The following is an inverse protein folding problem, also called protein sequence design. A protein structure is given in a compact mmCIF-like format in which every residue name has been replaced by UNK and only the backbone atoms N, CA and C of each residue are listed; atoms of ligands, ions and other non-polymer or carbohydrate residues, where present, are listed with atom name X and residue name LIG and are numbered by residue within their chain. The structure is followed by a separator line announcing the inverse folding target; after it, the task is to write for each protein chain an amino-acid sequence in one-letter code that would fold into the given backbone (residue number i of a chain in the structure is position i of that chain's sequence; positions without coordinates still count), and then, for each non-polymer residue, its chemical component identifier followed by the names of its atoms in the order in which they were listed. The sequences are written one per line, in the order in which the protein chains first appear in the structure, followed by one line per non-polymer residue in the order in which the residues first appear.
data_IF_950430208520
#
_entry.id   IF_950430208520
#
_cell.length_a   1.000
_cell.length_b   1.000
_cell.length_c   1.000
_cell.angle_alpha   90.00
_cell.angle_beta   90.00
_cell.angle_gamma   90.00
#
_symmetry.space_group_name_H-M   'P 1'
#
loop_
_entity.id
_entity.type
_entity.pdbx_description
1 polymer ?
#
# COMPACT_ATOMS: atom_id res chain seq x y z
N UNK A 1 11.59 -63.90 1.68
CA UNK A 1 12.09 -63.09 2.83
C UNK A 1 10.85 -62.04 3.35
N UNK A 2 9.89 -62.58 3.86
CA UNK A 2 9.14 -61.91 5.09
C UNK A 2 9.71 -60.23 5.32
N UNK A 3 9.41 -59.56 4.90
CA UNK A 3 9.55 -57.71 5.36
C UNK A 3 8.80 -57.75 7.05
N UNK A 4 9.76 -57.38 7.67
CA UNK A 4 9.25 -56.95 8.67
C UNK A 4 8.90 -55.60 8.94
N UNK A 5 8.12 -54.90 9.17
CA UNK A 5 7.57 -53.43 9.41
C UNK A 5 7.22 -53.33 10.97
N UNK A 6 8.57 -52.95 11.31
CA UNK A 6 8.35 -51.99 13.05
C UNK A 6 7.86 -50.59 12.78
N UNK A 7 6.53 -49.81 13.10
CA UNK A 7 6.27 -48.49 13.63
C UNK A 7 7.45 -47.79 13.84
N UNK A 8 7.82 -46.76 14.18
CA UNK A 8 8.63 -45.78 14.86
C UNK A 8 7.54 -45.76 16.55
N UNK A 9 8.02 -45.87 17.34
CA UNK A 9 7.29 -45.50 18.85
C UNK A 9 7.21 -43.66 18.60
N UNK A 10 5.78 -43.32 18.95
CA UNK A 10 5.53 -41.98 19.19
C UNK A 10 6.67 -41.36 20.57
N UNK A 11 7.53 -41.15 20.54
CA UNK A 11 7.89 -40.57 21.55
C UNK A 11 7.40 -39.15 22.06
N UNK A 12 6.50 -39.02 21.59
CA UNK A 12 5.87 -37.33 21.79
C UNK A 12 4.23 -37.65 22.47
N UNK A 13 4.51 -37.32 23.57
CA UNK A 13 3.14 -36.98 24.36
C UNK A 13 2.53 -35.80 24.00
N UNK A 14 0.92 -35.34 24.04
CA UNK A 14 0.53 -34.59 23.04
C UNK A 14 -0.58 -34.43 24.36
N UNK A 15 -0.57 -32.85 24.96
CA UNK A 15 -1.33 -32.50 26.25
C UNK A 15 -2.41 -31.38 25.35
N UNK A 16 -4.12 -31.82 25.48
CA UNK A 16 -4.82 -31.41 24.94
C UNK A 16 -4.91 -29.96 25.95
N UNK A 17 -5.39 -28.65 26.23
CA UNK A 17 -6.42 -28.06 27.01
C UNK A 17 -6.77 -27.05 26.30
N UNK A 18 -8.10 -27.00 26.77
CA UNK A 18 -9.35 -25.77 26.52
C UNK A 18 -9.11 -24.59 27.37
N UNK A 19 -8.76 -23.98 26.46
CA UNK A 19 -8.28 -22.22 27.44
C UNK A 19 -9.89 -21.71 27.32
N UNK A 20 -10.26 -21.39 28.65
CA UNK A 20 -11.41 -20.95 28.64
C UNK A 20 -11.03 -19.45 29.62
N UNK A 21 -11.77 -18.18 28.62
CA UNK A 21 -11.76 -16.93 29.54
C UNK A 21 -11.60 -17.00 31.19
N UNK A 22 -11.12 -16.19 31.49
CA UNK A 22 -11.01 -15.99 33.47
C UNK A 22 -11.33 -17.57 33.74
N UNK A 23 -11.09 -18.54 33.34
CA UNK A 23 -10.63 -19.74 34.31
C UNK A 23 -9.36 -20.81 34.04
N UNK A 24 -8.98 -21.20 34.74
CA UNK A 24 -7.76 -22.50 34.56
C UNK A 24 -8.42 -23.22 33.12
N UNK A 25 -7.23 -23.48 32.62
CA UNK A 25 -6.99 -24.32 31.47
C UNK A 25 -7.58 -25.74 31.77
N UNK A 26 -8.71 -26.04 30.80
CA UNK A 26 -9.25 -27.13 31.47
C UNK A 26 -8.46 -28.38 30.60
N UNK A 27 -7.79 -29.70 31.03
CA UNK A 27 -7.17 -30.66 30.42
C UNK A 27 -7.87 -31.43 29.63
N UNK A 28 -7.78 -31.51 28.37
CA UNK A 28 -8.71 -32.40 27.76
C UNK A 28 -8.16 -33.98 27.84
N UNK A 29 -9.34 -35.04 28.17
CA UNK A 29 -8.35 -36.49 28.31
C UNK A 29 -8.03 -37.62 27.27
N UNK A 30 -7.74 -36.99 25.54
CA UNK A 30 -7.57 -37.36 24.50
C UNK A 30 -6.24 -37.01 24.39
N UNK A 31 -5.28 -37.61 24.49
CA UNK A 31 -3.78 -37.60 24.55
C UNK A 31 -3.46 -37.64 22.71
N UNK A 32 -3.91 -37.10 22.08
CA UNK A 32 -3.48 -37.63 20.48
C UNK A 32 -2.83 -36.86 20.10
N UNK A 33 -2.43 -36.71 18.67
CA UNK A 33 -1.23 -35.60 17.50
C UNK A 33 -2.56 -34.86 16.81
N UNK A 34 -4.05 -35.83 16.77
CA UNK A 34 -5.51 -35.15 16.17
C UNK A 34 -6.39 -34.67 17.22
N UNK A 35 -7.03 -33.60 17.31
CA UNK A 35 -7.92 -33.58 17.55
C UNK A 35 -9.31 -33.03 16.79
N UNK A 36 -10.14 -33.94 17.06
CA UNK A 36 -11.51 -33.74 16.12
C UNK A 36 -12.28 -32.93 17.46
N UNK A 37 -12.41 -31.50 16.73
CA UNK A 37 -13.66 -30.68 17.53
C UNK A 37 -14.55 -30.54 16.19
N UNK A 38 -15.83 -30.17 17.29
CA UNK A 38 -17.09 -29.90 16.45
C UNK A 38 -17.59 -28.43 16.58
N UNK A 39 -18.26 -28.29 15.73
CA UNK A 39 -18.01 -25.97 16.13
C UNK A 39 -19.20 -26.47 17.08
N UNK A 40 -19.50 -25.20 18.17
CA UNK A 40 -20.14 -25.50 19.18
C UNK A 40 -20.97 -24.00 18.96
N UNK A 41 -21.81 -23.31 19.50
CA UNK A 41 -22.64 -22.08 19.37
C UNK A 41 -21.43 -21.51 20.03
N UNK A 42 -20.62 -21.36 20.83
CA UNK A 42 -19.31 -20.59 21.61
C UNK A 42 -17.79 -20.73 20.38
N UNK A 43 -17.42 -19.75 20.58
CA UNK A 43 -15.96 -19.98 20.36
C UNK A 43 -14.78 -20.07 21.43
N UNK A 44 -14.59 -21.49 21.38
CA UNK A 44 -13.21 -21.90 22.37
C UNK A 44 -12.10 -22.33 21.97
N UNK A 45 -11.03 -21.78 22.82
CA UNK A 45 -10.04 -21.63 22.71
C UNK A 45 -8.93 -23.24 22.71
N UNK A 46 -8.30 -23.94 21.91
CA UNK A 46 -7.58 -24.98 22.55
C UNK A 46 -6.27 -25.15 22.01
N UNK A 47 -5.64 -25.24 23.18
CA UNK A 47 -4.11 -25.57 22.93
C UNK A 47 -3.33 -27.31 22.74
N UNK A 48 -2.67 -27.49 22.51
CA UNK A 48 -1.73 -28.50 22.21
C UNK A 48 -0.38 -28.13 22.72
N UNK A 49 0.33 -28.78 24.16
CA UNK A 49 1.11 -28.77 24.23
C UNK A 49 1.97 -30.04 23.55
N UNK A 50 3.15 -30.45 23.08
CA UNK A 50 3.61 -31.25 22.62
C UNK A 50 5.15 -31.73 23.71
N UNK A 51 4.94 -32.62 24.21
CA UNK A 51 6.05 -32.84 25.47
C UNK A 51 6.75 -33.99 24.89
N UNK A 52 7.95 -33.75 25.31
CA UNK A 52 9.60 -35.29 25.39
C UNK A 52 9.85 -35.20 26.85
N UNK A 53 9.81 -36.33 27.03
CA UNK A 53 10.05 -36.35 28.74
C UNK A 53 10.09 -35.41 29.45
N UNK A 54 8.80 -34.92 29.14
CA UNK A 54 8.07 -34.05 30.37
C UNK A 54 8.58 -32.84 30.33
N UNK A 55 8.86 -32.17 29.45
CA UNK A 55 9.31 -31.28 28.71
C UNK A 55 8.72 -31.00 27.22
N UNK A 56 7.74 -29.46 27.71
CA UNK A 56 7.47 -29.02 26.46
C UNK A 56 8.01 -28.46 25.01
N UNK A 57 8.23 -29.22 24.16
CA UNK A 57 8.99 -29.05 23.48
C UNK A 57 8.38 -27.99 21.62
N UNK A 58 7.56 -27.95 22.05
CA UNK A 58 6.07 -27.23 21.15
C UNK A 58 5.06 -27.07 21.77
N UNK A 59 3.96 -25.91 21.42
CA UNK A 59 3.02 -25.74 21.82
C UNK A 59 2.29 -25.21 20.04
N UNK A 60 1.15 -25.70 20.45
CA UNK A 60 0.15 -24.68 19.26
C UNK A 60 -1.24 -24.39 20.08
N UNK A 61 -1.52 -23.70 19.19
CA UNK A 61 -3.07 -23.07 20.21
C UNK A 61 -3.75 -22.27 18.58
N UNK A 62 -5.20 -23.28 18.91
CA UNK A 62 -5.89 -23.04 18.15
C UNK A 62 -7.41 -22.62 18.44
N UNK A 63 -8.08 -21.03 17.64
CA UNK A 63 -9.56 -20.50 17.99
C UNK A 63 -10.39 -21.21 17.87
N UNK A 64 -11.44 -22.41 17.73
CA UNK A 64 -13.20 -23.01 17.21
C UNK A 64 -13.68 -21.44 17.32
N UNK A 65 -14.04 -20.85 15.91
CA UNK A 65 -15.01 -19.40 16.24
C UNK A 65 -16.44 -20.26 15.86
N UNK A 66 -17.50 -19.74 16.61
CA UNK A 66 -18.97 -20.00 16.47
C UNK A 66 -19.26 -19.63 14.95
N UNK A 67 -20.52 -20.36 14.83
CA UNK A 67 -20.40 -19.93 13.27
C UNK A 67 -21.14 -18.66 13.17
N UNK A 68 -21.99 -17.84 14.28
CA UNK A 68 -22.67 -16.55 14.50
C UNK A 68 -21.23 -15.49 14.14
N UNK A 69 -20.14 -16.16 15.07
CA UNK A 69 -19.08 -14.93 15.18
C UNK A 69 -18.42 -14.69 13.72
N UNK A 70 -18.23 -15.80 12.89
CA UNK A 70 -17.11 -15.54 11.88
C UNK A 70 -17.96 -14.44 10.85
N UNK A 71 -19.54 -14.48 10.69
CA UNK A 71 -19.83 -13.27 9.56
C UNK A 71 -19.73 -11.86 10.36
N UNK A 72 -19.29 -11.77 11.33
CA UNK A 72 -19.15 -10.59 12.20
C UNK A 72 -17.13 -10.01 12.31
N UNK A 73 -16.60 -11.03 12.41
CA UNK A 73 -15.15 -10.82 11.53
C UNK A 73 -15.14 -10.60 10.38
N UNK A 74 -15.16 -11.55 9.57
CA UNK A 74 -15.61 -11.90 8.11
C UNK A 74 -15.79 -10.08 7.17
N UNK A 75 -16.91 -9.79 7.87
CA UNK A 75 -16.97 -8.24 7.65
C UNK A 75 -16.05 -7.66 8.17
N UNK A 76 -15.25 -7.43 9.62
CA UNK A 76 -15.04 -6.46 9.80
C UNK A 76 -13.55 -6.02 9.41
N UNK A 77 -12.75 -7.82 8.86
CA UNK A 77 -11.95 -8.10 8.20
C UNK A 77 -11.55 -7.39 6.95
N UNK A 78 -12.90 -7.40 6.23
CA UNK A 78 -13.07 -7.20 4.83
C UNK A 78 -13.32 -5.86 5.02
N UNK A 79 -13.91 -4.89 5.78
CA UNK A 79 -13.85 -3.57 6.13
C UNK A 79 -12.67 -2.65 6.44
N UNK A 80 -11.73 -3.27 7.42
CA UNK A 80 -10.93 -2.91 7.78
C UNK A 80 -9.40 -2.78 6.27
N UNK A 81 -9.21 -4.11 5.93
CA UNK A 81 -8.49 -4.36 4.62
C UNK A 81 -8.89 -3.03 3.44
N UNK A 82 -10.31 -3.36 2.97
CA UNK A 82 -11.00 -2.28 1.79
C UNK A 82 -10.42 -0.44 2.64
N UNK A 83 -11.00 -0.44 3.55
CA UNK A 83 -10.63 1.03 4.21
C UNK A 83 -9.50 1.50 4.00
N UNK A 84 -8.04 0.85 4.10
CA UNK A 84 -6.55 0.91 4.23
C UNK A 84 -6.74 0.79 2.81
N UNK A 85 -6.70 0.11 1.73
CA UNK A 85 -6.81 -0.39 0.33
C UNK A 85 -7.88 1.41 -0.89
N UNK A 86 -8.83 1.45 -0.39
CA UNK A 86 -9.33 2.41 -0.45
C UNK A 86 -8.53 3.84 -0.53
N UNK A 87 -8.48 4.10 0.82
CA UNK A 87 -7.97 5.34 1.18
C UNK A 87 -5.99 5.52 0.36
N UNK A 88 -5.51 4.09 -0.11
CA UNK A 88 -4.25 4.70 -0.72
C UNK A 88 -4.78 4.83 -2.22
N UNK A 89 -6.03 4.08 -2.79
CA UNK A 89 -6.04 4.03 -3.84
C UNK A 89 -6.80 5.69 -4.28
N UNK A 90 -7.57 6.32 -3.17
CA UNK A 90 -7.83 7.64 -3.38
C UNK A 90 -6.70 8.57 -3.67
N UNK A 91 -6.04 8.58 -2.16
CA UNK A 91 -4.78 9.57 -2.64
C UNK A 91 -3.97 9.57 -4.25
N UNK A 92 -3.81 7.94 -4.55
CA UNK A 92 -3.30 8.02 -5.89
C UNK A 92 -3.73 8.75 -6.97
N UNK A 93 -5.15 8.29 -7.05
CA UNK A 93 -6.24 8.72 -8.04
C UNK A 93 -5.92 10.50 -7.81
N UNK A 94 -5.84 11.05 -6.34
CA UNK A 94 -5.66 12.69 -6.63
C UNK A 94 -4.49 13.44 -7.28
N UNK A 95 -3.45 12.63 -6.37
CA UNK A 95 -2.10 12.97 -7.05
C UNK A 95 -1.39 12.98 -8.72
N UNK A 96 -2.56 11.74 -9.47
CA UNK A 96 -2.18 11.58 -10.82
C UNK A 96 -3.58 12.93 -11.32
N UNK A 97 -4.79 13.27 -10.82
CA UNK A 97 -4.99 14.15 -11.59
C UNK A 97 -4.94 15.25 -11.01
N UNK A 98 -4.05 16.24 -10.57
CA UNK A 98 -3.53 17.33 -9.77
C UNK A 98 -2.18 17.00 -10.62
N UNK A 99 -1.22 16.32 -11.04
CA UNK A 99 0.47 16.03 -11.43
C UNK A 99 -0.10 16.06 -13.19
N UNK A 100 -1.97 15.64 -13.30
CA UNK A 100 -1.98 15.95 -15.28
C UNK A 100 -2.69 17.48 -15.31
N UNK A 101 -2.71 17.91 -14.30
CA UNK A 101 -3.46 19.38 -14.72
C UNK A 101 -2.35 20.13 -14.60
N UNK A 102 -1.05 20.08 -13.79
CA UNK A 102 -0.06 20.88 -13.36
C UNK A 102 0.87 20.78 -14.86
N UNK A 103 0.62 19.87 -15.18
CA UNK A 103 1.32 19.23 -16.47
C UNK A 103 1.40 19.97 -17.84
N UNK A 104 -0.35 19.93 -17.72
CA UNK A 104 -0.80 20.91 -19.14
C UNK A 104 -0.38 22.00 -18.66
N UNK A 105 -0.86 22.36 -17.69
CA UNK A 105 -0.93 23.61 -17.51
C UNK A 105 0.68 24.53 -17.92
N UNK A 106 1.30 23.79 -17.31
CA UNK A 106 3.35 23.97 -17.77
C UNK A 106 3.38 24.01 -19.49
N UNK A 107 3.36 23.28 -20.11
CA UNK A 107 2.72 22.89 -21.47
C UNK A 107 2.50 24.39 -21.97
N UNK A 108 0.90 24.79 -21.61
CA UNK A 108 0.47 26.11 -22.07
C UNK A 108 1.03 27.34 -21.61
N UNK A 109 1.52 27.20 -20.56
CA UNK A 109 2.56 28.56 -20.43
C UNK A 109 3.91 28.39 -21.36
N UNK A 110 4.48 27.18 -21.49
CA UNK A 110 5.51 27.38 -22.30
C UNK A 110 5.58 27.59 -24.10
N UNK A 111 3.70 27.27 -24.37
CA UNK A 111 3.66 27.74 -25.34
C UNK A 111 3.26 29.35 -25.79
N UNK A 112 2.72 30.08 -24.73
CA UNK A 112 2.67 31.19 -24.80
C UNK A 112 4.09 32.17 -24.45
N UNK A 113 4.53 31.86 -23.59
CA UNK A 113 5.96 32.40 -23.31
C UNK A 113 6.96 32.53 -25.01
N UNK A 114 6.57 31.30 -25.56
CA UNK A 114 7.32 31.19 -26.89
C UNK A 114 6.46 31.97 -28.04
N UNK A 115 5.17 32.38 -28.11
CA UNK A 115 4.55 32.98 -28.56
C UNK A 115 4.60 34.20 -28.17
N UNK A 116 4.46 35.13 -27.05
CA UNK A 116 4.53 36.14 -26.19
C UNK A 116 6.26 36.49 -27.33
N UNK A 117 6.82 36.04 -26.82
CA UNK A 117 8.73 36.45 -27.14
C UNK A 117 8.56 36.32 -28.27
N UNK A 118 7.78 35.83 -29.79
CA UNK A 118 7.76 36.15 -30.48
C UNK A 118 7.33 37.52 -31.13
N UNK A 119 6.12 37.53 -30.86
CA UNK A 119 5.45 39.27 -30.73
C UNK A 119 6.55 40.16 -29.88
N UNK A 120 7.10 39.99 -29.00
CA UNK A 120 8.02 41.08 -27.90
C UNK A 120 9.41 41.27 -29.08
N UNK A 121 9.52 40.29 -29.35
CA UNK A 121 10.97 39.70 -30.69
C UNK A 121 10.83 40.80 -31.92
N UNK A 122 9.02 40.67 -32.63
CA UNK A 122 8.85 41.37 -33.78
C UNK A 122 9.05 43.14 -33.27
N UNK A 123 8.37 43.01 -32.46
CA UNK A 123 8.01 44.32 -31.89
C UNK A 123 9.45 45.06 -31.74
N UNK A 124 10.47 44.27 -30.83
CA UNK A 124 11.87 45.44 -30.27
C UNK A 124 12.43 45.59 -32.00
N UNK A 125 12.51 44.55 -32.65
CA UNK A 125 12.84 44.77 -34.35
C UNK A 125 12.69 45.54 -34.70
N UNK A 126 10.89 45.69 -34.70
CA UNK A 126 10.45 47.22 -35.39
C UNK A 126 10.36 48.67 -34.69
N UNK A 127 11.04 48.57 -33.63
CA UNK A 127 11.05 49.58 -32.44
C UNK A 127 12.96 50.11 -32.89
N UNK A 128 14.35 49.15 -33.16
CA UNK A 128 15.28 49.33 -33.25
C UNK A 128 15.26 49.47 -34.61
N UNK A 129 15.11 49.32 -35.68
CA UNK A 129 15.07 49.63 -37.12
C UNK A 129 14.40 50.82 -37.22
N UNK A 130 13.64 51.49 -36.69
CA UNK A 130 13.16 53.11 -36.81
C UNK A 130 14.13 53.67 -35.65
N UNK A 131 15.13 53.49 -34.90
CA UNK A 131 15.79 54.13 -34.29
C UNK A 131 16.88 54.27 -35.16
N UNK A 132 17.40 53.43 -35.96
CA UNK A 132 18.53 53.58 -36.71
C UNK A 132 18.33 54.48 -37.90
N UNK A 133 16.86 54.28 -38.53
CA UNK A 133 17.17 55.06 -39.92
C UNK A 133 16.95 56.65 -39.06
N UNK A 134 16.23 57.08 -38.14
CA UNK A 134 16.13 58.47 -37.64
C UNK A 134 17.47 59.17 -36.96
N UNK A 135 18.65 58.08 -36.57
CA UNK A 135 20.27 58.10 -36.54
C UNK A 135 20.55 58.56 -37.65
N UNK A 136 20.24 57.45 -38.90
CA UNK A 136 21.21 57.79 -40.17
C UNK A 136 20.28 59.22 -40.82
N UNK A 137 19.16 59.78 -40.64
CA UNK A 137 18.72 60.83 -41.04
C UNK A 137 18.88 62.06 -40.67
N UNK A 138 19.29 61.58 -39.05
CA UNK A 138 19.89 62.48 -38.13
C UNK A 138 21.80 63.58 -38.71
N UNK A 139 22.69 61.78 -38.65
CA UNK A 139 23.59 62.30 -39.36
C UNK A 139 23.77 62.79 -40.90
N UNK A 140 23.11 62.29 -41.85
CA UNK A 140 23.15 62.91 -43.17
C UNK A 140 22.49 64.31 -43.15
N UNK A 141 21.69 64.72 -42.48
CA UNK A 141 21.38 65.90 -41.94
C UNK A 141 22.30 66.99 -41.45
N UNK A 142 23.61 66.42 -40.60
CA UNK A 142 24.81 67.25 -40.28
C UNK A 142 25.50 67.44 -41.22
N UNK A 143 25.77 66.27 -42.03
CA UNK A 143 26.75 66.20 -42.79
C UNK A 143 26.89 67.42 -43.96
N UNK A 144 25.34 67.82 -44.66
CA UNK A 144 24.92 68.63 -45.40
C UNK A 144 25.15 70.01 -44.90
N UNK A 145 25.59 70.33 -44.11
CA UNK A 145 25.87 71.19 -43.28
C UNK A 145 26.98 72.22 -42.93
N UNK A 146 28.26 71.37 -43.72
CA UNK A 146 29.57 71.66 -43.67
C UNK A 146 29.87 71.50 -44.96
N UNK A 147 29.41 72.16 -46.23
CA UNK A 147 29.86 72.37 -47.89
C UNK A 147 29.66 73.91 -47.98
#
# INVERSE_FOLDING_TARGET
MPCIYIPPENRFKYVWKMLIPNKTAHILPNDSAIMKVCRDTHSVTFQCETQENGNIIASVKYTVYATTETETKKSRRIETGQSRRTTTDAILVFVLLTGIIVTVGAIFAMILMILHWAVVKSIWESKSGQDNQDKKLANKSSLRNME
#
